data_IF_715828871056
#
_entry.id   IF_715828871056
#
_cell.length_a   1.000
_cell.length_b   1.000
_cell.length_c   1.000
_cell.angle_alpha   90.00
_cell.angle_beta   90.00
_cell.angle_gamma   90.00
#
_symmetry.space_group_name_H-M   'P 1'
#
loop_
_entity.id
_entity.type
_entity.pdbx_description
1 polymer ?
#
# COMPACT_ATOMS: atom_id res chain seq x y z
N UNK A 1 -20.94 14.46 -2.71
CA UNK A 1 -19.54 13.36 -2.76
C UNK A 1 -19.45 12.98 -1.15
N UNK A 2 -18.92 12.04 -1.37
CA UNK A 2 -19.09 11.07 0.16
C UNK A 2 -18.58 11.98 1.44
N UNK A 3 -18.93 11.64 2.38
CA UNK A 3 -18.77 11.93 3.84
C UNK A 3 -17.68 11.85 3.92
N UNK A 4 -17.01 12.61 5.05
CA UNK A 4 -15.53 11.96 5.90
C UNK A 4 -15.89 11.08 6.63
N UNK A 5 -17.03 11.24 7.01
CA UNK A 5 -16.95 9.96 8.10
C UNK A 5 -17.78 8.87 7.47
N UNK A 6 -17.61 8.40 5.90
CA UNK A 6 -17.30 7.47 4.98
C UNK A 6 -16.16 6.32 5.41
N UNK A 7 -16.80 5.17 5.48
CA UNK A 7 -15.72 4.23 5.63
C UNK A 7 -16.16 2.72 4.77
N UNK A 8 -15.25 2.31 3.87
CA UNK A 8 -15.46 1.12 2.85
C UNK A 8 -15.52 0.13 3.69
N UNK A 9 -16.70 -1.07 3.18
CA UNK A 9 -16.44 -2.44 2.87
C UNK A 9 -14.24 -2.37 3.46
N UNK A 10 -14.43 -4.48 4.21
CA UNK A 10 -13.54 -5.19 4.16
C UNK A 10 -13.00 -5.35 2.72
N UNK A 11 -11.61 -4.83 2.58
CA UNK A 11 -10.37 -4.76 1.89
C UNK A 11 -9.79 -6.01 1.92
N UNK A 12 -9.04 -6.71 0.63
CA UNK A 12 -8.38 -7.96 1.03
C UNK A 12 -6.45 -6.96 0.53
N UNK A 13 -5.84 -7.57 1.63
CA UNK A 13 -4.20 -6.98 1.52
C UNK A 13 -3.63 -7.82 0.08
N UNK A 14 -2.99 -7.64 -0.43
CA UNK A 14 -2.03 -8.66 -1.26
C UNK A 14 -0.85 -8.82 -0.21
N UNK A 15 -0.80 -10.10 -0.08
CA UNK A 15 0.04 -11.23 0.63
C UNK A 15 1.46 -11.64 -0.13
N UNK A 16 2.04 -11.68 0.31
CA UNK A 16 3.53 -12.37 -0.28
C UNK A 16 3.57 -13.58 0.39
N UNK A 17 3.77 -14.84 -0.52
CA UNK A 17 3.40 -16.60 -0.32
C UNK A 17 2.28 -17.19 -0.38
N UNK A 18 1.92 -18.67 -0.08
CA UNK A 18 1.14 -19.28 0.01
C UNK A 18 1.24 -20.81 0.92
N UNK A 19 0.70 -21.50 0.67
CA UNK A 19 0.03 -22.25 1.46
C UNK A 19 1.41 -22.47 2.52
N UNK A 20 1.77 -22.44 3.82
CA UNK A 20 2.71 -22.93 4.57
C UNK A 20 3.87 -21.76 4.65
N UNK A 21 3.53 -20.39 4.19
CA UNK A 21 4.50 -19.63 4.47
C UNK A 21 4.13 -18.20 3.79
N UNK A 22 4.19 -17.26 4.09
CA UNK A 22 3.89 -15.46 3.64
C UNK A 22 4.61 -14.29 4.21
N UNK A 23 4.68 -13.30 3.77
CA UNK A 23 4.75 -12.44 4.64
C UNK A 23 3.29 -11.58 4.87
N UNK A 24 3.54 -11.13 6.50
CA UNK A 24 1.49 -10.68 6.53
C UNK A 24 1.98 -9.06 6.25
N UNK A 25 1.23 -8.36 5.76
CA UNK A 25 1.12 -7.02 4.95
C UNK A 25 -0.28 -6.77 5.86
N UNK A 26 0.50 -6.04 7.07
CA UNK A 26 -1.09 -5.16 7.84
C UNK A 26 -0.64 -3.83 7.96
N UNK A 27 -1.55 -2.96 7.08
CA UNK A 27 -1.11 -1.46 7.29
C UNK A 27 -2.18 -0.53 8.69
N UNK A 28 -1.67 0.33 8.69
CA UNK A 28 -1.73 0.51 10.75
C UNK A 28 -2.82 1.71 9.80
N UNK A 29 -3.95 2.33 10.99
CA UNK A 29 -4.85 3.43 10.67
C UNK A 29 -4.10 4.52 10.33
N UNK A 30 -4.45 5.37 9.58
CA UNK A 30 -3.69 6.48 8.57
C UNK A 30 -2.70 6.28 7.63
N UNK A 31 -2.32 5.08 7.49
CA UNK A 31 -1.34 4.69 6.49
C UNK A 31 -1.60 4.81 5.02
N UNK A 32 -1.00 4.95 3.99
CA UNK A 32 -1.19 5.12 3.03
C UNK A 32 -0.75 4.34 2.04
N UNK A 33 -2.18 4.03 1.26
CA UNK A 33 -2.22 2.81 0.83
C UNK A 33 -2.44 2.66 -0.53
N UNK A 34 -1.75 2.00 -1.73
CA UNK A 34 -2.01 1.63 -3.10
C UNK A 34 -3.20 0.54 -3.16
N UNK A 35 -4.26 1.20 -3.67
CA UNK A 35 -5.73 0.02 -3.98
C UNK A 35 -5.67 0.33 -5.43
N UNK A 36 -5.90 -1.23 -5.61
CA UNK A 36 -6.41 -1.61 -7.23
C UNK A 36 -7.47 -2.06 -7.25
N UNK A 37 -8.38 -1.83 -8.74
CA UNK A 37 -9.25 -2.31 -8.75
C UNK A 37 -9.34 -3.62 -10.00
N UNK A 38 -9.89 -4.60 -9.58
CA UNK A 38 -10.56 -5.79 -10.54
C UNK A 38 -10.72 -5.00 -11.84
N UNK A 39 -10.40 -5.30 -12.67
CA UNK A 39 -10.62 -4.25 -13.96
C UNK A 39 -11.64 -3.19 -13.85
N UNK A 40 -11.11 -2.24 -12.91
CA UNK A 40 -12.01 -1.39 -12.59
C UNK A 40 -13.02 -1.36 -12.06
N UNK A 41 -13.50 -2.45 -11.56
CA UNK A 41 -14.56 -2.37 -11.11
C UNK A 41 -14.49 -1.78 -9.21
N UNK A 42 -15.32 -0.67 -8.68
CA UNK A 42 -15.24 -0.02 -7.78
C UNK A 42 -15.51 -0.85 -6.51
N UNK A 43 -16.40 -1.88 -6.84
CA UNK A 43 -17.03 -2.65 -5.95
C UNK A 43 -15.58 -4.06 -5.58
N UNK A 44 -14.87 -4.45 -6.08
CA UNK A 44 -13.82 -5.17 -6.14
C UNK A 44 -11.67 -4.50 -6.04
N UNK A 45 -12.33 -3.56 -5.03
CA UNK A 45 -11.34 -3.47 -4.37
C UNK A 45 -9.82 -4.48 -4.21
N UNK A 46 -8.68 -4.12 -4.31
CA UNK A 46 -7.47 -5.27 -3.30
C UNK A 46 -6.53 -3.86 -3.30
N UNK A 47 -5.78 -4.47 -2.17
CA UNK A 47 -4.77 -3.24 -1.61
C UNK A 47 -3.55 -3.96 -1.91
N UNK A 48 -2.53 -3.17 -3.15
CA UNK A 48 -1.54 -3.68 -2.93
C UNK A 48 -0.18 -3.85 -2.66
N UNK A 49 -0.69 -2.53 -1.86
CA UNK A 49 0.90 -1.90 -0.67
C UNK A 49 0.79 -1.06 0.33
N UNK A 50 1.81 -0.72 1.04
CA UNK A 50 1.95 0.61 1.67
C UNK A 50 2.54 1.86 0.75
N UNK A 51 2.41 3.05 0.87
CA UNK A 51 3.25 4.30 0.16
C UNK A 51 3.72 4.69 1.49
N UNK A 52 5.05 4.89 0.44
CA UNK A 52 5.82 6.77 1.38
C UNK A 52 5.20 8.01 1.34
N UNK A 53 5.24 8.58 1.71
CA UNK A 53 4.89 10.19 1.70
C UNK A 53 5.75 11.41 2.57
N UNK A 54 5.21 12.24 2.45
CA UNK A 54 5.88 13.57 3.28
C UNK A 54 6.12 12.64 5.30
N UNK A 55 5.07 11.74 5.81
CA UNK A 55 5.33 11.48 7.23
C UNK A 55 5.90 9.65 7.06
N UNK A 56 4.69 8.74 6.76
CA UNK A 56 5.71 7.71 6.19
C UNK A 56 6.99 7.26 5.62
N UNK A 57 8.01 7.81 6.50
CA UNK A 57 9.34 7.33 5.74
C UNK A 57 9.89 6.09 5.30
N UNK A 58 10.86 5.68 4.38
CA UNK A 58 11.41 4.64 4.55
C UNK A 58 12.45 4.10 5.73
N UNK A 59 12.61 3.21 5.91
CA UNK A 59 13.85 2.68 7.10
C UNK A 59 14.81 3.56 6.87
N UNK A 60 15.67 3.70 7.42
CA UNK A 60 17.05 4.16 7.26
C UNK A 60 17.86 3.47 6.68
N UNK A 61 18.72 3.32 5.74
CA UNK A 61 19.23 3.02 4.87
C UNK A 61 20.80 3.37 4.66
N UNK A 62 21.98 3.04 4.60
CA UNK A 62 23.09 3.13 4.43
C UNK A 62 23.30 3.81 2.88
N UNK A 63 22.53 3.55 2.48
CA UNK A 63 22.62 3.64 1.01
C UNK A 63 21.33 4.67 0.37
N UNK A 64 21.76 5.80 -0.51
CA UNK A 64 20.25 6.30 -1.28
C UNK A 64 19.07 4.96 -1.80
N UNK A 65 17.80 4.90 -1.30
CA UNK A 65 16.74 4.04 -1.93
C UNK A 65 16.47 4.14 -3.15
N UNK A 66 16.30 6.02 -3.65
CA UNK A 66 16.63 6.39 -5.11
C UNK A 66 17.39 7.02 -5.36
N UNK A 67 18.51 7.51 -6.38
CA UNK A 67 18.40 8.59 -7.17
C UNK A 67 18.22 9.47 -6.88
N UNK A 68 18.67 10.79 -6.42
CA UNK A 68 17.47 12.02 -6.73
C UNK A 68 18.03 12.80 -7.54
N UNK A 69 18.91 12.65 -8.57
CA UNK A 69 19.40 13.03 -9.98
C UNK A 69 18.59 12.37 -10.98
N UNK A 70 18.98 11.20 -11.51
CA UNK A 70 18.45 10.42 -12.12
C UNK A 70 17.20 9.64 -12.53
N UNK A 71 16.19 9.60 -10.91
CA UNK A 71 15.33 8.41 -11.28
C UNK A 71 15.08 7.42 -11.69
N UNK A 72 16.24 6.97 -11.83
CA UNK A 72 16.46 5.16 -12.10
C UNK A 72 16.17 4.35 -11.11
N UNK A 73 15.30 3.70 -10.50
CA UNK A 73 15.36 2.61 -9.36
C UNK A 73 16.35 1.43 -9.90
#
# INVERSE_FOLDING_TARGET
WLDDTYVTDWVRTVQWGGQGGGGVFSPEVNDEVLVGFEQGLLDSPYVLGGLYNGVDKPSPHDVPLVDPTSGKV
#
